data_IF_686151787124
#
_entry.id   IF_686151787124
#
_cell.length_a   1.000
_cell.length_b   1.000
_cell.length_c   1.000
_cell.angle_alpha   90.00
_cell.angle_beta   90.00
_cell.angle_gamma   90.00
#
_symmetry.space_group_name_H-M   'P 1'
#
loop_
_entity.id
_entity.type
_entity.pdbx_description
1 polymer ?
#
# COMPACT_ATOMS: atom_id res chain seq x y z
N UNK A 1 -7.23 -2.60 5.89
CA UNK A 1 -5.98 -1.61 5.96
C UNK A 1 -6.78 -0.49 5.74
N UNK A 2 -6.35 1.10 5.61
CA UNK A 2 -7.03 2.04 5.39
C UNK A 2 -6.04 2.87 4.83
N UNK A 3 -6.83 3.64 4.17
CA UNK A 3 -5.56 5.08 3.29
C UNK A 3 -5.87 6.46 4.23
N UNK A 4 -4.84 6.26 4.78
CA UNK A 4 -4.44 7.14 5.80
C UNK A 4 -4.00 8.56 5.13
N UNK A 5 -4.86 9.92 5.59
CA UNK A 5 -4.75 11.37 5.56
C UNK A 5 -4.15 12.08 6.61
N UNK A 6 -2.77 12.49 6.57
CA UNK A 6 -1.68 13.10 7.55
C UNK A 6 -1.54 14.39 7.19
N UNK A 7 -2.11 15.02 7.83
CA UNK A 7 -2.42 16.65 7.91
C UNK A 7 -1.37 16.93 8.42
N UNK A 8 0.25 17.73 8.09
CA UNK A 8 1.27 18.03 8.30
C UNK A 8 1.79 19.75 8.18
N UNK A 9 1.77 20.71 8.88
CA UNK A 9 2.23 21.92 9.03
C UNK A 9 3.64 22.28 8.57
N UNK A 10 3.84 22.57 7.59
CA UNK A 10 4.89 23.40 7.00
C UNK A 10 5.25 25.09 7.08
N UNK A 11 5.69 25.23 7.91
CA UNK A 11 5.33 27.07 8.18
C UNK A 11 3.96 27.30 7.93
N UNK A 12 3.89 28.00 7.48
CA UNK A 12 2.43 28.77 6.82
C UNK A 12 1.55 27.77 6.12
N UNK A 13 1.76 26.96 5.75
CA UNK A 13 1.42 25.88 4.75
C UNK A 13 0.76 24.72 4.92
N UNK A 14 -0.07 23.96 4.69
CA UNK A 14 -0.19 22.05 5.64
C UNK A 14 -0.43 21.74 4.39
N UNK A 15 0.29 20.59 4.17
CA UNK A 15 0.18 19.15 3.34
C UNK A 15 -0.55 18.10 3.96
N UNK A 16 -1.07 17.99 2.91
CA UNK A 16 -1.39 16.34 3.03
C UNK A 16 -1.15 15.32 2.71
N UNK A 17 -0.17 14.11 3.52
CA UNK A 17 0.16 12.84 3.02
C UNK A 17 -0.67 11.54 3.30
N UNK A 18 -0.24 11.21 2.07
CA UNK A 18 -1.09 9.63 1.91
C UNK A 18 -0.28 8.39 2.21
N UNK A 19 -1.08 7.43 2.98
CA UNK A 19 -0.34 6.11 3.42
C UNK A 19 -0.97 4.94 3.59
N UNK A 20 -0.55 3.73 3.15
CA UNK A 20 -1.33 2.94 4.07
C UNK A 20 -1.24 2.33 4.92
N UNK A 21 -2.09 2.27 5.70
CA UNK A 21 -1.87 2.54 7.94
C UNK A 21 -2.90 1.22 8.15
N UNK A 22 -2.64 0.51 9.06
CA UNK A 22 -3.16 -0.55 9.74
C UNK A 22 -3.64 -0.41 11.47
N UNK A 23 -4.88 -0.23 12.08
CA UNK A 23 -4.83 -0.31 13.21
C UNK A 23 -4.42 -1.31 13.95
N UNK A 24 -3.78 -1.56 15.22
CA UNK A 24 -3.54 -2.73 15.53
C UNK A 24 -4.35 -2.19 17.27
N UNK A 25 -4.83 -3.31 17.71
CA UNK A 25 -5.17 -3.46 18.83
C UNK A 25 -4.79 -4.65 19.45
N UNK A 26 -4.28 -4.15 21.26
CA UNK A 26 -3.83 -5.23 22.03
C UNK A 26 -4.80 -4.99 23.39
N UNK A 27 -5.14 -6.12 24.22
CA UNK A 27 -5.50 -5.86 25.46
C UNK A 27 -4.50 -5.77 26.10
N UNK A 28 -4.87 -3.92 27.04
CA UNK A 28 -4.21 -3.52 28.03
C UNK A 28 -4.01 -4.34 29.29
N UNK A 29 -3.63 -4.18 30.32
CA UNK A 29 -3.60 -4.43 31.80
C UNK A 29 -5.40 -4.52 32.52
N UNK A 30 -5.64 -5.36 32.88
CA UNK A 30 -7.69 -5.29 33.14
C UNK A 30 -8.30 -5.60 31.77
N UNK A 31 -7.99 -6.11 31.10
CA UNK A 31 -8.87 -6.19 29.74
C UNK A 31 -9.37 -5.27 28.97
N UNK A 32 -9.36 -4.08 29.32
CA UNK A 32 -10.05 -2.90 28.21
C UNK A 32 -8.97 -2.70 26.97
N UNK A 33 -9.53 -2.39 26.19
CA UNK A 33 -9.06 -2.78 24.75
C UNK A 33 -8.28 -1.12 24.38
N UNK A 34 -6.72 -1.57 24.49
CA UNK A 34 -5.84 -0.54 24.49
C UNK A 34 -5.91 -0.22 23.01
N UNK A 35 -5.59 0.80 22.18
CA UNK A 35 -5.85 1.36 20.70
C UNK A 35 -4.13 1.70 20.88
N UNK A 36 -3.80 0.96 19.44
CA UNK A 36 -2.15 1.37 19.35
C UNK A 36 -2.13 2.76 18.36
N UNK A 37 -1.40 3.78 18.30
CA UNK A 37 -1.22 4.77 17.30
C UNK A 37 -1.28 3.28 15.98
N UNK A 38 -1.28 4.02 14.92
CA UNK A 38 -1.95 2.98 13.63
C UNK A 38 -0.45 2.93 13.03
N UNK A 39 -0.15 1.89 12.69
CA UNK A 39 1.28 1.77 11.87
C UNK A 39 1.05 2.03 10.39
N UNK A 40 2.02 2.66 9.95
CA UNK A 40 2.03 3.17 8.72
C UNK A 40 2.60 1.81 7.96
N UNK A 41 2.27 1.25 7.07
CA UNK A 41 2.96 0.46 6.11
C UNK A 41 3.51 0.81 5.01
N UNK A 42 3.08 1.60 3.99
CA UNK A 42 3.48 2.35 2.92
C UNK A 42 3.23 3.44 3.13
N UNK A 43 3.98 4.58 2.36
CA UNK A 43 3.69 6.20 2.05
C UNK A 43 3.70 6.24 0.80
N UNK A 44 2.64 7.10 0.15
CA UNK A 44 2.18 7.44 -1.30
C UNK A 44 3.09 8.83 -1.41
N UNK A 45 3.37 9.81 -0.07
CA UNK A 45 3.88 11.20 -0.57
C UNK A 45 2.39 12.13 -0.80
N UNK A 46 3.04 13.12 -0.90
CA UNK A 46 1.68 14.48 -1.09
C UNK A 46 -0.11 13.44 -1.78
N UNK A 47 -0.81 14.25 -1.19
CA UNK A 47 -1.91 13.83 -1.43
C UNK A 47 -2.38 14.92 -3.25
N UNK A 48 -1.86 16.14 -3.16
CA UNK A 48 -1.68 16.72 -4.81
C UNK A 48 -0.92 15.73 -5.71
N UNK A 49 0.02 14.78 -5.75
CA UNK A 49 0.71 14.05 -6.28
C UNK A 49 0.53 12.50 -6.84
N UNK A 50 -0.73 12.30 -5.83
CA UNK A 50 -1.27 10.80 -5.76
C UNK A 50 -2.75 10.80 -6.27
N UNK A 51 -3.32 9.60 -7.20
CA UNK A 51 -4.42 9.58 -7.76
C UNK A 51 -5.16 8.71 -6.78
N UNK A 52 -6.11 9.42 -6.17
CA UNK A 52 -6.50 8.94 -4.29
C UNK A 52 -7.53 7.89 -5.05
N UNK A 53 -8.39 8.02 -6.15
CA UNK A 53 -8.88 6.75 -6.07
C UNK A 53 -8.40 5.66 -6.44
N UNK A 54 -7.13 5.55 -7.05
CA UNK A 54 -6.21 4.02 -7.35
C UNK A 54 -5.51 4.36 -5.92
N UNK A 55 -5.17 4.94 -5.46
CA UNK A 55 -4.29 4.39 -4.11
C UNK A 55 -5.39 3.69 -2.78
N UNK A 56 -7.24 4.54 -3.06
CA UNK A 56 -8.27 3.19 -2.18
C UNK A 56 -7.75 1.63 -2.96
N UNK A 57 -8.18 1.84 -4.63
CA UNK A 57 -7.88 0.48 -5.02
C UNK A 57 -6.79 -0.70 -4.64
N UNK A 58 -5.34 0.36 -4.08
CA UNK A 58 -4.15 -0.71 -4.08
C UNK A 58 -4.09 -0.55 -2.54
N UNK A 59 -4.86 0.08 -1.79
CA UNK A 59 -5.07 -0.40 -0.11
C UNK A 59 -5.55 -1.44 -0.32
N UNK A 60 -7.00 -1.98 -1.23
CA UNK A 60 -8.01 -2.79 -0.67
C UNK A 60 -7.01 -4.20 -1.10
N UNK A 61 -6.12 -4.22 -2.48
CA UNK A 61 -5.33 -5.15 -2.87
C UNK A 61 -4.45 -5.29 -2.41
N UNK A 62 -3.57 -4.37 -1.61
CA UNK A 62 -2.56 -4.93 -0.56
C UNK A 62 -3.58 -5.17 0.83
N UNK A 63 -4.05 -5.27 1.38
CA UNK A 63 -4.97 -5.90 2.22
C UNK A 63 -5.35 -7.12 1.87
N UNK A 64 -5.94 -7.40 0.71
CA UNK A 64 -5.90 -8.71 0.11
C UNK A 64 -5.05 -9.46 -0.42
N UNK A 65 -3.77 -9.30 -0.64
CA UNK A 65 -2.62 -9.85 -1.00
C UNK A 65 -1.44 -9.84 -0.32
N UNK A 66 -1.53 -9.19 1.30
CA UNK A 66 -0.77 -8.82 1.87
C UNK A 66 -0.12 -10.65 2.89
N UNK A 67 0.23 -11.09 2.64
CA UNK A 67 0.95 -12.47 4.12
C UNK A 67 0.03 -12.32 5.22
N UNK A 68 -0.59 -12.91 5.69
CA UNK A 68 -1.50 -13.94 6.73
C UNK A 68 -1.15 -14.37 7.74
N UNK A 69 -0.46 -13.67 8.97
CA UNK A 69 0.03 -13.93 10.02
C UNK A 69 -0.66 -14.45 11.18
N UNK A 70 -0.65 -15.98 11.34
CA UNK A 70 -1.31 -16.17 12.73
C UNK A 70 -0.68 -15.70 13.56
N UNK A 71 -1.92 -14.65 14.53
CA UNK A 71 -1.05 -14.15 15.91
C UNK A 71 -2.29 -14.36 17.14
N UNK A 72 -1.71 -15.07 17.86
CA UNK A 72 -2.22 -15.31 19.63
C UNK A 72 -2.52 -14.02 19.88
N UNK A 73 -4.07 -14.00 20.80
CA UNK A 73 -4.47 -12.88 21.60
C UNK A 73 -3.26 -12.31 22.08
N UNK A 74 -3.12 -10.78 21.53
CA UNK A 74 -2.50 -10.12 22.48
C UNK A 74 -1.33 -9.79 21.67
N UNK A 75 -1.08 -10.54 20.89
CA UNK A 75 -0.17 -10.96 19.56
C UNK A 75 -0.64 -9.72 18.89
N UNK A 76 -1.44 -8.86 18.19
CA UNK A 76 -1.29 -8.28 16.99
C UNK A 76 -1.04 -7.35 16.54
N UNK A 77 0.17 -6.95 17.52
CA UNK A 77 0.93 -6.13 17.02
C UNK A 77 1.94 -6.40 16.57
N UNK A 78 2.92 -7.97 16.70
CA UNK A 78 3.30 -8.22 16.30
C UNK A 78 3.35 -8.98 15.00
N UNK A 79 2.02 -9.67 14.50
CA UNK A 79 1.83 -9.74 13.34
C UNK A 79 1.48 -8.71 12.35
N UNK A 80 0.92 -7.60 12.58
CA UNK A 80 0.77 -6.45 12.04
C UNK A 80 2.55 -5.53 11.23
N UNK A 81 3.08 -5.93 12.16
CA UNK A 81 4.50 -5.24 12.22
C UNK A 81 5.51 -6.26 11.10
N UNK A 82 5.34 -7.78 11.58
CA UNK A 82 5.43 -8.19 10.10
C UNK A 82 5.00 -8.42 8.54
N UNK A 83 3.70 -8.02 8.68
CA UNK A 83 3.15 -7.80 7.53
C UNK A 83 3.57 -6.62 7.22
N UNK A 84 3.52 -5.12 7.98
CA UNK A 84 4.29 -4.00 7.12
C UNK A 84 5.84 -4.12 6.65
N UNK A 85 6.80 -4.59 7.74
CA UNK A 85 7.93 -5.42 7.35
C UNK A 85 7.91 -5.75 5.74
N UNK A 86 7.07 -7.12 4.82
CA UNK A 86 6.99 -7.28 4.01
C UNK A 86 6.49 -6.73 2.89
N UNK A 87 5.25 -5.93 3.21
CA UNK A 87 4.85 -4.65 2.34
C UNK A 87 5.52 -4.08 2.04
N UNK A 88 6.39 -3.25 2.99
CA UNK A 88 7.49 -2.14 2.95
C UNK A 88 8.33 -2.37 1.59
N UNK A 89 8.73 -3.97 1.25
CA UNK A 89 9.29 -4.21 0.40
C UNK A 89 9.37 -3.66 -0.97
N UNK A 90 7.75 -3.91 -1.07
CA UNK A 90 7.50 -3.12 -2.36
C UNK A 90 7.07 -1.95 -2.21
N UNK A 91 7.18 -0.81 -1.33
CA UNK A 91 6.69 0.04 -0.70
C UNK A 91 7.22 0.90 -2.27
N UNK A 92 8.38 1.16 -2.77
CA UNK A 92 8.79 2.06 -4.16
C UNK A 92 7.87 1.94 -5.36
N UNK A 93 7.65 0.64 -5.49
CA UNK A 93 6.02 0.23 -6.29
C UNK A 93 4.90 0.64 -6.21
N UNK A 94 4.60 0.44 -4.83
CA UNK A 94 2.83 1.13 -4.53
C UNK A 94 3.29 2.27 -4.73
N UNK A 95 4.31 3.75 -4.71
CA UNK A 95 4.50 4.34 -4.66
C UNK A 95 3.94 5.25 -6.03
N UNK A 96 4.69 4.20 -7.09
CA UNK A 96 4.28 4.37 -8.49
C UNK A 96 3.23 4.26 -8.95
N UNK A 97 2.71 3.14 -8.39
CA UNK A 97 1.54 2.75 -8.95
C UNK A 97 0.48 3.77 -8.45
N UNK A 98 0.61 4.39 -7.16
CA UNK A 98 -0.22 5.80 -6.93
C UNK A 98 0.01 6.96 -6.87
N UNK A 99 0.90 7.04 -8.39
CA UNK A 99 1.44 8.44 -8.90
C UNK A 99 0.35 9.03 -10.13
N UNK A 100 0.30 10.49 -10.06
CA UNK A 100 -0.53 11.17 -10.83
C UNK A 100 0.26 10.85 -12.23
N UNK A 101 1.88 10.96 -11.95
CA UNK A 101 2.97 11.58 -13.02
C UNK A 101 2.66 10.38 -14.12
N UNK A 102 2.02 8.67 -13.79
CA UNK A 102 2.46 7.83 -15.10
C UNK A 102 0.98 7.57 -15.59
N UNK A 103 -0.07 8.61 -15.06
CA UNK A 103 -1.52 8.24 -15.94
C UNK A 103 -2.33 7.12 -15.34
N UNK A 104 -1.91 6.08 -14.73
CA UNK A 104 -2.01 4.93 -14.98
C UNK A 104 -3.63 4.54 -14.80
N UNK A 105 -4.41 5.21 -14.40
CA UNK A 105 -6.37 5.28 -14.22
C UNK A 105 -6.87 4.96 -15.41
N UNK A 106 -5.90 5.59 -16.44
CA UNK A 106 -6.78 6.01 -17.80
C UNK A 106 -5.79 4.76 -18.78
N UNK A 107 -5.17 4.01 -18.00
CA UNK A 107 -4.68 2.55 -18.86
C UNK A 107 -4.98 1.46 -18.58
N UNK A 108 -5.71 1.31 -17.39
CA UNK A 108 -6.11 0.24 -16.24
C UNK A 108 -7.85 0.38 -16.85
N UNK A 109 -8.50 -0.90 -16.55
CA UNK A 109 -9.87 -0.78 -17.19
C UNK A 109 -11.10 -0.50 -15.59
N UNK A 110 -12.10 -0.07 -16.00
CA UNK A 110 -13.21 0.42 -14.98
C UNK A 110 -13.16 -0.29 -13.81
N UNK A 111 -13.52 -0.04 -12.76
CA UNK A 111 -14.12 -1.00 -11.62
C UNK A 111 -15.03 -2.05 -12.31
N UNK A 112 -14.76 -3.38 -11.97
CA UNK A 112 -14.00 -4.26 -11.15
C UNK A 112 -12.59 -4.64 -11.41
N UNK A 113 -12.80 -4.61 -12.75
CA UNK A 113 -11.42 -5.77 -13.42
C UNK A 113 -10.06 -5.09 -12.89
N UNK A 114 -10.14 -3.87 -12.69
CA UNK A 114 -8.81 -2.85 -12.04
C UNK A 114 -8.54 -3.83 -10.90
N UNK A 115 -9.59 -4.22 -9.85
CA UNK A 115 -9.09 -4.94 -8.91
C UNK A 115 -8.34 -6.28 -8.95
N UNK A 116 -8.53 -7.12 -10.23
CA UNK A 116 -8.00 -8.09 -10.02
C UNK A 116 -6.97 -7.68 -10.84
N UNK A 117 -6.37 -6.58 -11.53
CA UNK A 117 -4.94 -6.08 -12.39
C UNK A 117 -4.05 -6.50 -11.12
N UNK A 118 -4.79 -5.27 -10.37
CA UNK A 118 -4.13 -4.46 -8.88
C UNK A 118 -3.65 -5.71 -8.50
N UNK A 119 -4.63 -6.82 -7.58
CA UNK A 119 -4.26 -8.45 -6.96
C UNK A 119 -3.27 -9.03 -7.35
N UNK A 120 -2.93 -9.32 -9.08
CA UNK A 120 -2.11 -9.69 -9.56
C UNK A 120 -0.53 -9.11 -9.31
N UNK A 121 -0.66 -8.09 -10.21
CA UNK A 121 0.66 -7.06 -9.58
C UNK A 121 1.36 -7.44 -8.27
N UNK A 122 0.08 -6.96 -7.34
CA UNK A 122 0.96 -7.02 -5.43
C UNK A 122 1.13 -8.40 -5.20
N UNK A 123 0.38 -9.60 -5.75
CA UNK A 123 1.02 -10.95 -5.24
C UNK A 123 2.12 -11.17 -5.91
N UNK A 124 2.61 -10.83 -7.26
CA UNK A 124 3.55 -11.05 -8.19
C UNK A 124 4.90 -10.53 -7.97
N UNK A 125 4.76 -8.96 -6.71
CA UNK A 125 5.63 -8.06 -6.44
C UNK A 125 5.98 -8.56 -5.16
N UNK A 126 5.02 -9.61 -4.37
CA UNK A 126 5.27 -10.01 -3.18
C UNK A 126 6.02 -11.50 -2.99
N UNK A 127 5.63 -11.81 -4.20
CA UNK A 127 6.25 -13.09 -3.97
C UNK A 127 7.80 -12.95 -5.17
N UNK A 128 8.15 -12.23 -5.22
CA UNK A 128 9.64 -11.47 -5.64
C UNK A 128 10.53 -11.37 -4.41
N UNK A 129 11.74 -12.73 -4.98
CA UNK A 129 12.89 -12.85 -3.58
C UNK A 129 13.16 -12.04 -3.45
N UNK A 130 13.55 -11.14 -3.80
CA UNK A 130 14.63 -9.82 -4.75
C UNK A 130 13.64 -8.76 -4.57
N UNK A 131 12.42 -8.47 -3.71
CA UNK A 131 12.14 -7.04 -3.89
C UNK A 131 13.15 -5.64 -3.99
N UNK A 132 13.76 -6.15 -4.74
CA UNK A 132 14.90 -4.49 -4.84
C UNK A 132 14.13 -3.68 -5.29
N UNK A 133 14.16 -2.07 -4.93
CA UNK A 133 14.13 -0.98 -5.72
C UNK A 133 14.99 -1.22 -6.89
N UNK A 134 14.84 -1.86 -8.03
CA UNK A 134 15.63 -2.11 -9.28
C UNK A 134 15.82 -0.76 -9.24
N UNK A 135 16.83 -0.21 -8.91
CA UNK A 135 17.45 0.94 -9.98
C UNK A 135 17.36 1.21 -10.78
N UNK A 136 16.49 1.62 -11.70
CA UNK A 136 16.34 2.04 -13.10
C UNK A 136 15.38 1.02 -13.81
N UNK A 137 14.55 0.27 -13.08
CA UNK A 137 13.07 0.33 -13.15
C UNK A 137 12.13 1.21 -13.59
N UNK A 138 12.75 2.02 -14.86
CA UNK A 138 11.40 2.82 -15.87
C UNK A 138 10.60 2.45 -15.34
N UNK A 139 9.44 3.67 -15.60
CA UNK A 139 8.38 3.74 -15.65
C UNK A 139 7.82 2.59 -16.65
N UNK A 140 8.59 2.42 -17.70
CA UNK A 140 8.26 1.42 -19.06
C UNK A 140 8.21 0.19 -18.41
N UNK A 141 9.27 -0.31 -17.36
CA UNK A 141 9.10 -2.08 -17.40
C UNK A 141 7.85 -2.33 -16.65
N UNK A 142 7.13 -1.20 -15.52
CA UNK A 142 5.92 -1.19 -15.18
C UNK A 142 4.85 -1.16 -16.31
N UNK A 143 5.23 -0.21 -16.88
CA UNK A 143 4.07 -0.30 -17.82
C UNK A 143 3.92 -1.59 -18.70
N UNK A 144 5.18 -2.20 -19.19
CA UNK A 144 5.62 -3.14 -19.82
C UNK A 144 4.63 -4.79 -19.22
N UNK A 145 5.24 -4.99 -18.00
CA UNK A 145 4.21 -5.42 -16.92
C UNK A 145 2.99 -5.37 -16.70
N UNK A 146 2.35 -4.11 -16.65
CA UNK A 146 1.07 -3.88 -17.21
C UNK A 146 0.15 -4.74 -18.53
N UNK A 147 1.18 -4.02 -19.32
CA UNK A 147 0.38 -4.12 -21.19
C UNK A 147 0.43 -5.76 -20.81
N UNK A 148 1.36 -7.09 -20.18
CA UNK A 148 1.76 -7.57 -20.78
C UNK A 148 0.36 -8.58 -19.20
N UNK A 149 0.00 -8.05 -18.75
CA UNK A 149 -1.03 -8.14 -17.63
C UNK A 149 -2.63 -7.87 -18.35
N UNK A 150 -2.88 -6.86 -18.92
CA UNK A 150 -3.84 -6.31 -19.95
C UNK A 150 -4.56 -7.57 -21.11
N UNK A 151 -3.28 -7.91 -21.73
CA UNK A 151 -3.07 -8.63 -22.86
C UNK A 151 -3.26 -10.11 -22.42
N UNK A 152 -3.12 -10.57 -21.49
CA UNK A 152 -3.12 -12.38 -21.38
C UNK A 152 -4.82 -12.25 -20.42
#
# INVERSE_FOLDING_TARGET
>A
MYLRRNKVRCGETRRTYLSIAHNVWWRGENGKKAQSRPIVISSFGVEDKVDVELARDLVAAVERCSPKFNARRGEGKAATMRVAQEVRKIEPFLKMLASRKLGLREHLPPHPERGVILDALIRDKLADPDPQPVKGIGVEAILSSLKAHLSA
#
